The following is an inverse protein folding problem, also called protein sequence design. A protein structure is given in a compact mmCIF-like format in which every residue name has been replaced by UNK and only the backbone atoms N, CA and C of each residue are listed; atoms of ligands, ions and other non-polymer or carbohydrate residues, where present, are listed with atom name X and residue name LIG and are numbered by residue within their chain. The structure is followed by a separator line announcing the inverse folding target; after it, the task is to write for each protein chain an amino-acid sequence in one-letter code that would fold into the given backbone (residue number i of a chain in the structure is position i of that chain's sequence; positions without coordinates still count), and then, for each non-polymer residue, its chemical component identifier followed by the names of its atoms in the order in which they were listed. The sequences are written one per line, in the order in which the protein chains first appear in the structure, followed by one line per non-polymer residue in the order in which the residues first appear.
data_IF_793327759320
#
_entry.id   IF_793327759320
#
_cell.length_a   1.000
_cell.length_b   1.000
_cell.length_c   1.000
_cell.angle_alpha   90.00
_cell.angle_beta   90.00
_cell.angle_gamma   90.00
#
_symmetry.space_group_name_H-M   'P 1'
#
loop_
_entity.id
_entity.type
_entity.pdbx_description
1 polymer ?
#
# COMPACT_ATOMS: atom_id res chain seq x y z
N UNK A 1 -17.91 4.71 15.43
CA UNK A 1 -18.56 4.00 14.80
C UNK A 1 -17.94 4.40 13.43
N UNK A 2 -17.04 3.73 12.56
CA UNK A 2 -16.63 4.13 11.83
C UNK A 2 -17.36 4.23 9.85
N UNK A 3 -16.74 5.13 9.73
CA UNK A 3 -18.05 5.75 8.64
C UNK A 3 -17.57 5.06 7.29
N UNK A 4 -18.54 4.89 6.65
CA UNK A 4 -18.14 3.77 4.87
C UNK A 4 -17.21 4.37 4.45
N UNK A 5 -16.75 6.00 4.28
CA UNK A 5 -15.86 6.80 3.69
C UNK A 5 -14.77 6.50 4.47
N UNK A 6 -14.36 5.96 5.83
CA UNK A 6 -13.44 5.70 6.38
C UNK A 6 -12.67 4.23 6.33
N UNK A 7 -14.15 3.20 6.10
CA UNK A 7 -13.86 1.80 5.92
C UNK A 7 -13.26 1.73 4.25
N UNK A 8 -14.01 2.21 3.13
CA UNK A 8 -13.00 2.05 1.94
C UNK A 8 -12.03 2.89 1.94
N UNK A 9 -11.64 3.78 2.88
CA UNK A 9 -9.73 4.08 3.35
C UNK A 9 -9.24 3.26 3.81
N UNK A 10 -9.25 2.64 4.37
CA UNK A 10 -8.68 1.71 5.24
C UNK A 10 -8.98 -0.23 4.65
N UNK A 11 -9.68 0.02 4.00
CA UNK A 11 -9.78 -1.47 2.86
C UNK A 11 -8.59 -1.60 2.18
N UNK A 12 -8.07 -0.50 1.86
CA UNK A 12 -7.08 -0.09 1.03
C UNK A 12 -5.67 -0.42 1.62
N UNK A 13 -5.65 0.08 3.01
CA UNK A 13 -4.41 0.56 3.78
C UNK A 13 -4.22 -1.13 4.23
N UNK A 14 -2.38 -1.24 4.75
CA UNK A 14 -1.70 -2.41 5.24
C UNK A 14 -0.74 -2.03 6.14
N UNK A 15 -0.66 -2.24 7.17
CA UNK A 15 0.59 -2.36 7.99
C UNK A 15 1.64 -3.40 7.35
N UNK A 16 3.17 -3.33 7.01
CA UNK A 16 3.81 -3.92 6.66
C UNK A 16 5.24 -3.68 7.80
N UNK A 17 5.92 -5.11 8.09
CA UNK A 17 7.19 -4.57 9.01
C UNK A 17 8.07 -4.35 8.11
N UNK A 18 9.37 -3.80 7.71
CA UNK A 18 10.41 -3.55 7.27
C UNK A 18 11.41 -2.89 8.15
N UNK A 19 12.63 -3.73 8.51
CA UNK A 19 13.30 -2.54 9.32
C UNK A 19 12.99 -2.53 10.79
N UNK A 20 12.33 -3.21 11.48
CA UNK A 20 11.65 -3.14 12.57
C UNK A 20 10.89 -1.72 12.86
N UNK A 21 10.62 -1.81 11.74
CA UNK A 21 9.57 -0.64 11.66
C UNK A 21 8.30 -0.81 10.86
N UNK A 22 7.27 0.00 11.00
CA UNK A 22 5.36 -0.56 10.91
C UNK A 22 5.50 0.60 9.86
N UNK A 23 5.38 0.16 8.58
CA UNK A 23 5.16 0.80 7.01
C UNK A 23 3.24 0.70 7.04
N UNK A 24 2.65 2.08 6.95
CA UNK A 24 0.65 1.76 6.14
C UNK A 24 1.20 1.87 5.33
N UNK A 25 1.33 1.50 4.01
CA UNK A 25 1.14 1.34 2.98
C UNK A 25 -0.21 0.87 2.24
N UNK A 26 -0.61 1.96 1.12
CA UNK A 26 -2.01 2.20 0.68
C UNK A 26 -2.19 1.26 -0.69
N UNK A 27 -2.98 0.47 -1.11
CA UNK A 27 -3.16 0.17 -2.67
C UNK A 27 -3.48 1.11 -3.25
N UNK A 28 -2.23 1.35 -4.53
CA UNK A 28 -2.99 2.55 -5.86
C UNK A 28 -4.45 1.93 -6.20
N UNK A 29 -5.33 3.28 -6.62
CA UNK A 29 -5.99 2.75 -7.37
C UNK A 29 -5.45 2.46 -8.87
N UNK A 30 -6.30 2.25 -9.74
CA UNK A 30 -5.82 2.15 -11.57
C UNK A 30 -5.50 3.68 -12.03
N UNK A 31 -6.22 4.55 -11.83
CA UNK A 31 -5.96 6.16 -11.65
C UNK A 31 -4.78 6.77 -11.24
N UNK A 32 -4.04 6.10 -9.98
CA UNK A 32 -2.54 6.03 -9.57
C UNK A 32 -1.67 5.56 -10.06
N UNK A 33 -2.25 4.16 -10.42
CA UNK A 33 -1.27 3.22 -11.52
C UNK A 33 -0.84 4.06 -13.04
N UNK A 34 -2.00 4.60 -13.17
CA UNK A 34 -1.57 5.22 -14.56
C UNK A 34 -1.05 6.29 -14.60
N UNK A 35 -1.01 7.20 -13.14
CA UNK A 35 -0.64 8.66 -13.04
C UNK A 35 0.94 8.32 -13.10
N UNK A 36 1.62 7.42 -12.50
CA UNK A 36 2.64 7.35 -11.82
C UNK A 36 3.35 6.02 -12.53
N UNK A 37 3.16 5.55 -13.48
CA UNK A 37 3.84 4.44 -14.09
C UNK A 37 5.39 4.46 -14.80
N UNK A 38 5.67 6.16 -14.83
CA UNK A 38 6.98 6.28 -15.18
C UNK A 38 8.21 6.36 -14.19
N UNK A 39 7.67 6.54 -12.79
CA UNK A 39 8.05 6.38 -11.42
C UNK A 39 9.05 5.47 -11.45
N UNK A 40 10.21 5.73 -10.66
CA UNK A 40 11.11 3.70 -10.15
C UNK A 40 10.33 3.45 -9.21
N UNK A 41 10.76 2.50 -8.95
CA UNK A 41 9.75 1.65 -7.63
C UNK A 41 9.88 2.16 -6.48
N UNK A 42 11.22 2.52 -6.01
CA UNK A 42 10.80 3.60 -4.87
C UNK A 42 10.34 4.72 -4.77
N UNK A 43 10.28 5.46 -5.66
CA UNK A 43 9.33 6.60 -6.03
C UNK A 43 8.09 6.70 -5.91
N UNK A 44 7.85 5.32 -6.87
CA UNK A 44 6.12 4.80 -6.54
C UNK A 44 5.87 4.66 -5.63
N UNK A 45 6.90 3.37 -4.68
CA UNK A 45 6.33 3.31 -3.70
C UNK A 45 6.34 4.37 -2.14
N UNK A 46 7.02 5.11 -2.45
CA UNK A 46 6.95 6.68 -1.56
C UNK A 46 5.25 7.38 -1.67
N UNK A 47 4.75 7.04 -2.64
CA UNK A 47 3.62 7.89 -3.10
C UNK A 47 2.27 7.28 -2.41
N UNK A 48 2.52 5.87 -2.11
CA UNK A 48 1.38 5.21 -1.33
C UNK A 48 1.75 4.50 -0.11
N UNK A 49 2.73 5.38 0.83
CA UNK A 49 2.94 5.52 2.21
C UNK A 49 1.59 6.33 2.76
N UNK A 50 1.25 6.30 3.59
CA UNK A 50 -0.02 6.67 4.35
C UNK A 50 0.60 6.73 5.66
N UNK A 51 1.61 6.32 6.49
CA UNK A 51 1.97 6.70 7.91
C UNK A 51 3.07 5.75 7.88
N UNK A 52 4.28 5.85 8.37
CA UNK A 52 5.45 5.76 9.21
C UNK A 52 5.84 5.99 10.66
N UNK A 53 5.87 5.69 11.84
CA UNK A 53 6.33 5.51 12.80
C UNK A 53 7.80 6.47 12.97
N UNK A 54 8.11 7.04 12.55
CA UNK A 54 9.88 7.91 12.77
C UNK A 54 10.04 8.28 14.46
N UNK A 55 11.29 8.07 15.16
CA UNK A 55 11.51 9.08 15.90
C UNK A 55 12.65 9.76 15.82
N UNK A 56 13.10 10.88 16.54
CA UNK A 56 14.07 11.77 16.16
C UNK A 56 15.61 10.71 15.64
N UNK A 57 15.73 9.30 16.48
CA UNK A 57 16.78 8.79 16.46
C UNK A 57 16.63 7.95 15.71
N UNK A 58 15.80 7.59 14.72
CA UNK A 58 15.55 7.26 13.02
C UNK A 58 16.12 8.35 12.22
N UNK A 59 16.77 9.58 12.18
CA UNK A 59 16.62 10.55 11.26
C UNK A 59 17.96 11.41 11.52
N UNK A 60 18.42 10.91 12.56
CA UNK A 60 19.82 11.88 13.39
C UNK A 60 20.76 11.37 14.34
N UNK A 61 21.65 11.07 13.96
CA UNK A 61 22.85 10.49 14.87
C UNK A 61 22.87 10.86 16.03
N UNK A 62 22.33 10.12 17.19
CA UNK A 62 21.90 10.82 18.56
C UNK A 62 20.82 11.60 19.00
N UNK A 63 19.60 11.47 18.03
CA UNK A 63 18.07 11.76 18.44
C UNK A 63 17.81 10.81 19.30
N UNK A 64 16.46 11.42 20.10
CA UNK A 64 16.03 10.66 20.48
C UNK A 64 14.67 9.79 19.85
N UNK A 65 15.10 8.71 20.98
CA UNK A 65 13.90 7.22 20.63
C UNK A 65 12.23 7.57 20.90
N UNK A 66 12.17 8.39 22.07
CA UNK A 66 11.17 8.74 22.70
C UNK A 66 10.47 9.75 21.54
N UNK A 67 11.02 10.49 21.14
CA UNK A 67 10.32 11.86 20.29
C UNK A 67 9.60 11.17 19.42
N UNK A 68 8.52 11.09 18.99
CA UNK A 68 7.86 10.79 17.62
C UNK A 68 7.94 12.05 16.97
N UNK A 69 8.50 11.91 15.47
CA UNK A 69 7.86 12.82 14.29
C UNK A 69 7.19 12.28 13.50
N UNK A 70 6.05 13.71 13.36
CA UNK A 70 5.08 13.43 12.54
C UNK A 70 5.42 13.54 10.89
N UNK A 71 4.42 12.33 10.68
CA UNK A 71 4.65 11.25 9.03
C UNK A 71 4.18 12.91 8.19
N UNK A 72 5.75 12.78 7.44
CA UNK A 72 5.99 13.67 5.94
C UNK A 72 6.33 12.51 5.18
N UNK A 73 5.40 12.82 3.71
CA UNK A 73 6.21 11.80 2.33
C UNK A 73 7.23 12.32 2.24
N UNK A 74 7.73 13.06 1.94
CA UNK A 74 8.91 13.82 1.90
C UNK A 74 10.04 13.34 2.46
N UNK A 75 9.45 13.80 4.05
CA UNK A 75 10.90 13.06 5.22
C UNK A 75 10.80 11.45 5.07
N UNK A 76 9.58 10.65 4.67
CA UNK A 76 10.12 9.52 4.59
C UNK A 76 10.67 8.69 3.45
N UNK A 77 10.46 9.33 2.13
CA UNK A 77 11.48 8.99 0.74
C UNK A 77 12.69 9.72 1.59
N UNK A 78 13.29 10.75 1.68
CA UNK A 78 14.85 11.41 2.43
C UNK A 78 15.35 9.90 3.20
N UNK A 79 14.58 9.84 4.49
CA UNK A 79 14.74 8.84 5.50
C UNK A 79 15.58 7.44 4.78
N UNK A 80 13.67 6.71 3.96
CA UNK A 80 14.18 5.78 3.02
C UNK A 80 15.37 5.34 1.72
N UNK A 81 15.57 7.09 1.89
CA UNK A 81 16.99 7.09 0.40
C UNK A 81 18.37 6.18 1.00
N UNK A 82 18.42 7.00 2.40
CA UNK A 82 19.65 6.40 3.67
C UNK A 82 19.60 4.75 3.90
N UNK A 83 18.29 4.09 3.74
CA UNK A 83 17.78 2.92 4.34
C UNK A 83 17.68 1.93 2.67
N UNK A 84 18.46 1.94 2.37
CA UNK A 84 18.47 0.73 0.87
C UNK A 84 18.26 -1.01 1.14
N UNK A 85 18.37 -0.97 1.58
CA UNK A 85 18.20 -2.26 2.37
C UNK A 85 16.24 -2.79 3.02
N UNK A 86 15.53 -1.26 2.88
CA UNK A 86 14.33 -1.50 3.18
C UNK A 86 13.75 -1.45 1.34
N UNK A 87 14.46 -0.94 0.34
CA UNK A 87 13.69 -0.54 -0.71
C UNK A 87 13.12 -2.20 -1.27
N UNK A 88 13.51 -2.88 -1.17
CA UNK A 88 13.11 -4.27 -2.15
C UNK A 88 11.75 -4.87 -1.41
N UNK A 89 12.15 -4.97 0.27
CA UNK A 89 11.27 -5.18 1.04
C UNK A 89 9.83 -4.93 0.98
N UNK A 90 9.79 -2.99 0.55
CA UNK A 90 8.75 -2.71 0.69
C UNK A 90 8.23 -2.76 -0.44
N UNK A 91 8.85 -2.39 -1.70
CA UNK A 91 8.53 -2.40 -2.63
C UNK A 91 7.52 -4.02 -3.21
N UNK A 92 8.07 -5.22 -2.63
CA UNK A 92 7.63 -6.29 -2.88
C UNK A 92 6.15 -6.12 -2.27
N UNK A 93 6.45 -5.91 -1.01
CA UNK A 93 4.97 -5.46 -0.27
C UNK A 93 4.10 -5.17 -0.89
N UNK A 94 4.57 -3.81 -1.22
CA UNK A 94 3.52 -2.75 -2.30
C UNK A 94 2.96 -3.61 -3.46
N UNK A 95 3.50 -4.84 -4.28
CA UNK A 95 3.31 -4.82 -5.39
C UNK A 95 2.42 -6.47 -5.02
N UNK A 96 2.28 -7.34 -3.79
CA UNK A 96 1.74 -7.91 -3.31
C UNK A 96 0.21 -7.73 -3.02
N UNK A 97 0.50 -6.16 -2.46
CA UNK A 97 -0.98 -5.76 -2.08
C UNK A 97 -1.43 -5.45 -3.32
N UNK A 98 -1.31 -5.32 -4.39
CA UNK A 98 -1.72 -5.11 -5.45
C UNK A 98 -2.39 -6.76 -6.17
N UNK A 99 -1.57 -7.38 -6.17
CA UNK A 99 -1.54 -9.20 -6.67
C UNK A 99 -2.59 -9.40 -5.87
N UNK A 100 -2.83 -9.50 -4.70
CA UNK A 100 -4.15 -10.25 -3.72
C UNK A 100 -5.45 -9.67 -3.98
N UNK A 101 -5.33 -8.16 -4.24
CA UNK A 101 -6.36 -7.06 -4.93
C UNK A 101 -7.18 -7.44 -5.87
N UNK A 102 -5.97 -8.10 -7.01
CA UNK A 102 -6.62 -8.58 -8.65
C UNK A 102 -6.83 -9.90 -8.13
N UNK A 103 -6.66 -10.86 -7.78
CA UNK A 103 -7.12 -11.68 -7.18
C UNK A 103 -8.19 -12.01 -6.74
N UNK A 104 -8.13 -11.37 -5.62
CA UNK A 104 -9.77 -11.31 -5.03
C UNK A 104 -11.09 -10.89 -5.65
N UNK A 105 -10.46 -9.40 -6.66
CA UNK A 105 -11.60 -9.21 -7.95
C UNK A 105 -11.86 -10.08 -8.61
N UNK A 106 -11.09 -11.06 -9.20
CA UNK A 106 -11.14 -12.22 -10.20
C UNK A 106 -12.03 -12.92 -9.53
N UNK A 107 -11.59 -13.43 -8.40
CA UNK A 107 -12.05 -14.64 -7.73
C UNK A 107 -14.16 -14.05 -7.58
N UNK A 108 -14.16 -12.79 -7.13
CA UNK A 108 -15.48 -12.00 -6.86
C UNK A 108 -16.32 -11.85 -8.29
N UNK A 109 -15.44 -11.69 -9.24
CA UNK A 109 -16.46 -11.99 -10.42
C UNK A 109 -16.85 -13.34 -11.10
N UNK A 110 -15.56 -14.68 -10.67
CA UNK A 110 -16.36 -15.84 -10.82
C UNK A 110 -17.25 -16.15 -9.74
N UNK A 111 -17.33 -16.27 -8.84
CA UNK A 111 -18.69 -16.09 -8.01
C UNK A 111 -19.63 -15.65 -8.15
N UNK A 112 -19.97 -14.12 -9.12
CA UNK A 112 -20.56 -13.43 -8.79
C UNK A 112 -21.30 -13.72 -10.65
N UNK A 113 -20.63 -14.79 -11.17
CA UNK A 113 -21.43 -15.14 -12.82
C UNK A 113 -21.67 -16.69 -12.64
N UNK A 114 -22.65 -16.91 -11.58
CA UNK A 114 -23.57 -18.19 -11.68
C UNK A 114 -24.42 -18.70 -12.17
N UNK A 115 -24.61 -18.08 -13.60
CA UNK A 115 -26.31 -18.18 -14.66
C UNK A 115 -26.04 -17.44 -15.46
N UNK A 116 -25.47 -18.00 -16.84
CA UNK A 116 -26.23 -17.77 -18.10
C UNK A 116 -26.37 -19.20 -18.54
N UNK A 117 -26.92 -19.92 -17.72
CA UNK A 117 -27.72 -21.08 -18.57
C UNK A 117 -29.12 -20.08 -18.95
N UNK A 118 -28.74 -20.69 -20.43
CA UNK A 118 -29.81 -20.00 -21.51
C UNK A 118 -30.77 -21.10 -21.51
N UNK A 119 -31.86 -20.50 -21.71
CA UNK A 119 -33.46 -20.93 -21.48
C UNK A 119 -33.25 -21.93 -22.72
N UNK A 120 -32.94 -23.54 -22.75
CA UNK A 120 -33.29 -24.43 -23.63
C UNK A 120 -34.77 -24.26 -24.09
N UNK A 121 -34.77 -23.56 -25.62
CA UNK A 121 -35.89 -23.35 -25.92
C UNK A 121 -35.75 -25.05 -26.64
N UNK A 122 -37.09 -25.54 -25.92
CA UNK A 122 -37.65 -27.19 -26.77
C UNK A 122 -38.59 -26.91 -27.30
N UNK A 123 -38.77 -27.37 -28.55
CA UNK A 123 -39.42 -27.97 -29.58
C UNK A 123 -40.71 -28.55 -29.57
#
# INVERSE_FOLDING_TARGET
MKTLLERRIAARQRIVEAGGKQVTLRRPTEYEKAKYYRLPPVEYLCQFVDDCPLTEADLFDGGNAETPVPFDRALFADWLAENPELWKPLVDALSELNAQHEAARAEALKNSNPGLSAPACQD
#
